data_IF_736444308247
#
_entry.id   IF_736444308247
#
_cell.length_a   1.000
_cell.length_b   1.000
_cell.length_c   1.000
_cell.angle_alpha   90.00
_cell.angle_beta   90.00
_cell.angle_gamma   90.00
#
_symmetry.space_group_name_H-M   'P 1'
#
loop_
_entity.id
_entity.type
_entity.pdbx_description
1 polymer ?
#
# COMPACT_ATOMS: atom_id res chain seq x y z
N UNK A 1 0.46 -6.07 8.02
CA UNK A 1 0.17 -4.84 7.98
C UNK A 1 1.41 -3.85 6.77
N UNK A 2 2.79 -3.96 6.32
CA UNK A 2 2.95 -3.32 5.96
C UNK A 2 3.23 -4.04 4.28
N UNK A 3 2.68 -5.56 3.60
CA UNK A 3 2.34 -5.67 2.62
C UNK A 3 1.36 -4.55 2.32
N UNK A 4 -0.27 -4.80 3.34
CA UNK A 4 -1.19 -4.10 2.51
C UNK A 4 -0.59 -2.43 2.64
N UNK A 5 0.17 -1.48 3.19
CA UNK A 5 0.53 -0.28 3.09
C UNK A 5 1.58 -0.26 1.45
N UNK A 6 2.51 -1.15 1.35
CA UNK A 6 2.90 -0.92 -0.04
C UNK A 6 2.17 -0.99 -1.10
N UNK A 7 1.71 -2.36 -1.69
CA UNK A 7 1.08 -2.33 -2.30
C UNK A 7 -0.41 -1.72 -2.50
N UNK A 8 -1.15 -1.29 -1.08
CA UNK A 8 -1.98 -0.29 -1.45
C UNK A 8 -1.71 1.20 -1.56
N UNK A 9 -0.67 1.46 -1.48
CA UNK A 9 -0.04 3.28 -1.79
C UNK A 9 -0.32 3.91 -0.36
N UNK A 10 -0.31 2.99 0.85
CA UNK A 10 -1.10 3.90 1.61
C UNK A 10 -0.50 4.69 2.52
N UNK A 11 -1.42 5.91 2.82
CA UNK A 11 -0.63 6.92 4.29
C UNK A 11 -0.73 6.63 5.60
N UNK A 12 -0.22 6.12 5.76
CA UNK A 12 -0.02 5.48 7.36
C UNK A 12 -1.99 5.69 8.39
N UNK A 13 -2.21 6.92 8.27
CA UNK A 13 -3.27 7.48 8.63
C UNK A 13 -4.83 6.57 8.21
N UNK A 14 -4.63 6.08 6.42
CA UNK A 14 -5.41 5.12 6.18
C UNK A 14 -5.00 3.88 7.12
N UNK A 15 -4.18 3.54 7.55
CA UNK A 15 -3.83 1.92 8.12
C UNK A 15 -3.86 2.02 9.88
N UNK A 16 -3.34 3.07 10.03
CA UNK A 16 -3.27 2.91 11.84
C UNK A 16 -4.08 4.10 12.77
N UNK A 17 -4.23 4.37 13.48
CA UNK A 17 -5.13 5.54 13.94
C UNK A 17 -3.80 6.23 15.15
N UNK A 18 -4.20 7.38 15.28
CA UNK A 18 -3.22 8.19 16.27
C UNK A 18 -3.73 8.34 17.50
N UNK A 19 -4.62 7.56 17.94
CA UNK A 19 -5.61 7.45 19.18
C UNK A 19 -5.58 5.78 19.22
N UNK A 20 -5.58 5.72 20.35
CA UNK A 20 -5.73 4.38 21.10
C UNK A 20 -7.12 3.95 21.34
N UNK A 21 -8.04 4.90 21.48
CA UNK A 21 -9.07 5.47 21.66
C UNK A 21 -9.97 4.54 19.39
N UNK A 22 -10.65 3.38 19.86
CA UNK A 22 -11.07 3.19 18.45
C UNK A 22 -12.02 3.40 18.32
N UNK A 23 -12.26 3.60 16.81
CA UNK A 23 -13.98 4.00 16.38
C UNK A 23 -14.07 3.44 14.77
N UNK A 24 -15.19 2.49 14.46
CA UNK A 24 -15.27 1.44 13.68
C UNK A 24 -15.82 2.40 12.34
N UNK A 25 -16.69 3.81 12.74
CA UNK A 25 -16.86 4.77 11.85
C UNK A 25 -15.68 5.17 11.06
N UNK A 26 -14.57 5.42 11.64
CA UNK A 26 -13.48 6.16 10.90
C UNK A 26 -12.08 5.36 11.24
N UNK A 27 -12.16 4.21 11.69
CA UNK A 27 -10.55 3.63 11.96
C UNK A 27 -10.83 2.04 11.26
N UNK A 28 -9.81 1.97 10.02
CA UNK A 28 -9.86 0.35 9.79
C UNK A 28 -10.37 -0.53 10.48
N UNK A 29 -11.51 -1.53 10.18
CA UNK A 29 -12.33 -2.65 10.55
C UNK A 29 -12.11 -4.09 9.89
N UNK A 30 -12.25 -5.16 10.67
CA UNK A 30 -12.36 -6.12 9.62
C UNK A 30 -13.23 -6.60 8.66
N UNK A 31 -14.41 -5.96 8.53
CA UNK A 31 -15.11 -5.54 7.57
C UNK A 31 -14.61 -5.03 6.12
N UNK A 32 -13.85 -4.16 6.62
CA UNK A 32 -13.34 -3.30 5.38
C UNK A 32 -12.22 -4.09 4.40
N UNK A 33 -12.19 -5.45 4.86
CA UNK A 33 -11.76 -6.31 3.85
C UNK A 33 -12.84 -7.41 3.59
N UNK A 34 -12.56 -7.32 2.10
CA UNK A 34 -13.71 -8.38 1.55
C UNK A 34 -12.89 -9.09 0.37
N UNK A 35 -13.61 -10.42 0.32
CA UNK A 35 -13.08 -11.07 -0.94
C UNK A 35 -13.85 -10.33 -1.76
N UNK A 36 -13.04 -10.50 -3.25
CA UNK A 36 -13.67 -9.54 -4.91
C UNK A 36 -13.76 -11.16 -5.71
N UNK A 37 -12.47 -11.18 -6.02
CA UNK A 37 -12.58 -12.94 -6.71
C UNK A 37 -12.12 -13.81 -5.54
N UNK A 38 -11.51 -15.07 -6.18
CA UNK A 38 -10.64 -16.09 -5.70
C UNK A 38 -9.41 -15.60 -5.43
N UNK A 39 -9.07 -14.83 -6.00
CA UNK A 39 -7.41 -14.37 -6.20
C UNK A 39 -7.19 -12.84 -5.93
N UNK A 40 -8.43 -12.21 -5.38
CA UNK A 40 -8.27 -10.61 -4.92
C UNK A 40 -9.55 -10.65 -3.55
N UNK A 41 -8.94 -9.44 -3.10
CA UNK A 41 -9.25 -9.05 -2.09
C UNK A 41 -9.57 -7.36 -2.00
N UNK A 42 -10.72 -6.83 -1.61
CA UNK A 42 -10.54 -5.34 -1.84
C UNK A 42 -10.64 -4.67 -0.45
N UNK A 43 -9.94 -3.80 0.09
CA UNK A 43 -9.47 -3.18 1.13
C UNK A 43 -10.51 -1.46 0.85
N UNK A 44 -11.53 -1.50 2.11
CA UNK A 44 -12.49 -0.16 1.41
C UNK A 44 -12.03 1.03 2.40
N UNK A 45 -11.77 1.86 2.22
CA UNK A 45 -11.08 3.22 2.88
C UNK A 45 -12.50 4.29 2.97
N UNK A 46 -12.80 3.81 4.73
CA UNK A 46 -13.77 4.95 5.12
C UNK A 46 -13.21 6.23 5.44
N UNK A 47 -12.31 6.62 4.70
CA UNK A 47 -11.81 8.08 4.60
C UNK A 47 -10.95 8.31 4.06
N UNK A 48 -10.57 9.04 3.03
CA UNK A 48 -9.57 9.59 2.51
C UNK A 48 -9.10 10.89 2.53
N UNK A 49 -8.31 11.47 2.57
CA UNK A 49 -7.48 12.74 2.96
C UNK A 49 -7.82 14.15 1.86
N UNK A 50 -8.44 13.11 0.28
CA UNK A 50 -8.83 14.08 -0.99
C UNK A 50 -10.40 13.43 -1.32
N UNK A 51 -10.61 12.88 0.00
CA UNK A 51 -12.41 12.47 -0.45
C UNK A 51 -13.37 13.30 0.56
N UNK A 52 -13.49 15.02 -0.21
CA UNK A 52 -14.30 15.60 0.61
C UNK A 52 -15.87 14.86 0.53
N UNK A 53 -16.40 14.11 -0.45
CA UNK A 53 -17.62 14.11 -0.60
C UNK A 53 -17.87 12.40 -0.15
N UNK A 54 -16.89 11.63 0.62
CA UNK A 54 -17.33 10.29 0.96
C UNK A 54 -17.74 8.71 0.51
N UNK A 55 -17.07 9.10 -0.91
CA UNK A 55 -17.18 8.25 -1.80
C UNK A 55 -16.03 6.84 -1.26
N UNK A 56 -16.33 6.10 -0.79
CA UNK A 56 -15.28 4.83 -0.61
C UNK A 56 -14.33 4.51 -1.82
N UNK A 57 -13.12 4.75 -1.16
CA UNK A 57 -12.41 4.23 -2.22
C UNK A 57 -11.75 2.80 -2.05
N UNK A 58 -12.17 1.72 -3.37
CA UNK A 58 -11.56 0.76 -3.05
C UNK A 58 -10.24 0.28 -3.56
N UNK A 59 -9.05 -0.53 -2.90
CA UNK A 59 -7.99 -0.93 -3.05
C UNK A 59 -8.20 -2.26 -3.28
N UNK A 60 -7.70 -2.34 -4.51
CA UNK A 60 -7.69 -3.92 -5.10
C UNK A 60 -6.50 -4.58 -4.68
N UNK A 61 -6.34 -5.83 -3.78
CA UNK A 61 -4.92 -6.50 -3.65
C UNK A 61 -5.38 -8.02 -4.09
N UNK A 62 -4.29 -8.32 -5.07
CA UNK A 62 -4.51 -9.21 -6.21
C UNK A 62 -3.23 -10.42 -5.20
N UNK A 63 -3.73 -11.69 -5.92
CA UNK A 63 -2.83 -12.81 -5.70
C UNK A 63 -1.91 -12.67 -6.66
N UNK A 64 -0.50 -12.79 -6.06
CA UNK A 64 0.88 -12.24 -7.10
C UNK A 64 1.21 -13.97 -6.82
N UNK A 65 1.98 -14.28 -8.39
CA UNK A 65 3.09 -15.18 -8.23
C UNK A 65 4.57 -14.38 -7.96
N UNK A 66 4.63 -14.75 -6.56
CA UNK A 66 5.35 -14.14 -5.93
C UNK A 66 6.26 -14.28 -4.07
N UNK A 67 6.81 -14.07 -3.76
CA UNK A 67 7.21 -14.39 -2.08
C UNK A 67 6.87 -13.35 -1.47
N UNK A 68 6.83 -12.04 -2.12
CA UNK A 68 6.00 -10.67 -1.54
C UNK A 68 4.29 -11.09 -1.44
N UNK A 69 3.75 -11.46 -2.60
CA UNK A 69 2.13 -11.56 -2.59
C UNK A 69 1.53 -10.90 -1.42
N UNK A 70 0.87 -10.04 -1.83
CA UNK A 70 -0.05 -9.31 -0.78
C UNK A 70 -1.19 -10.24 -0.25
N UNK A 71 -1.67 -11.32 -0.88
CA UNK A 71 -2.74 -11.58 -1.12
C UNK A 71 -2.99 -13.10 0.21
N UNK A 72 -2.60 -13.48 0.11
CA UNK A 72 -1.81 -14.84 1.26
C UNK A 72 -1.89 -14.45 2.51
N UNK A 73 -0.98 -13.48 3.07
CA UNK A 73 -0.97 -12.96 4.44
C UNK A 73 -1.72 -11.99 4.94
N UNK A 74 -2.46 -11.42 4.11
CA UNK A 74 -3.58 -10.69 4.40
C UNK A 74 -5.01 -11.40 4.72
N UNK A 75 -5.01 -12.11 3.70
CA UNK A 75 -6.34 -13.25 3.38
C UNK A 75 -6.42 -14.31 4.88
N UNK A 76 -5.14 -14.27 5.19
CA UNK A 76 -4.89 -15.86 6.52
C UNK A 76 -4.99 -15.03 7.78
N UNK A 77 -4.50 -13.74 7.73
CA UNK A 77 -4.37 -12.85 8.87
C UNK A 77 -6.12 -12.63 9.04
N UNK A 78 -7.06 -12.02 8.16
CA UNK A 78 -8.40 -11.42 8.57
C UNK A 78 -8.96 -13.09 8.87
N UNK A 79 -9.28 -14.15 8.19
CA UNK A 79 -9.70 -15.59 8.40
C UNK A 79 -9.05 -16.05 9.67
N UNK A 80 -7.93 -15.49 10.10
CA UNK A 80 -7.77 -15.95 11.63
C UNK A 80 -8.97 -14.90 12.91
N UNK A 81 -8.14 -13.86 12.33
CA UNK A 81 -9.35 -13.06 13.20
C UNK A 81 -10.59 -13.68 13.45
N UNK A 82 -11.51 -14.24 12.57
CA UNK A 82 -12.75 -14.23 12.26
C UNK A 82 -13.06 -15.92 12.62
N UNK A 83 -11.90 -16.92 12.87
CA UNK A 83 -11.99 -18.15 13.73
C UNK A 83 -11.76 -18.04 15.17
N UNK A 84 -11.10 -16.88 15.74
CA UNK A 84 -11.04 -16.67 16.64
C UNK A 84 -12.29 -15.50 17.56
N UNK A 85 -13.72 -15.72 16.81
CA UNK A 85 -14.96 -15.12 17.09
C UNK A 85 -14.74 -13.34 16.81
N UNK A 86 -13.60 -12.71 16.51
CA UNK A 86 -13.67 -11.25 16.46
C UNK A 86 -14.62 -10.84 15.63
N UNK A 87 -15.59 -9.76 15.81
CA UNK A 87 -16.77 -9.03 15.64
C UNK A 87 -16.29 -7.94 14.20
N UNK A 88 -16.47 -8.11 13.17
CA UNK A 88 -16.68 -7.27 11.83
C UNK A 88 -16.13 -6.55 12.31
N UNK A 89 -16.49 -5.22 12.86
CA UNK A 89 -16.42 -4.01 13.61
C UNK A 89 -14.99 -4.17 14.46
N UNK A 90 -14.34 -4.86 15.13
CA UNK A 90 -13.22 -4.79 15.54
C UNK A 90 -12.36 -4.14 15.06
N UNK A 91 -10.87 -3.90 15.46
CA UNK A 91 -9.75 -3.23 14.79
C UNK A 91 -9.49 -4.17 13.77
N UNK A 92 -8.92 -3.52 12.03
CA UNK A 92 -8.41 -4.47 11.15
C UNK A 92 -7.23 -5.25 11.85
N UNK A 93 -6.20 -4.26 12.14
CA UNK A 93 -5.16 -4.61 12.98
C UNK A 93 -4.51 -4.40 14.37
N UNK A 94 -4.14 -5.29 15.08
CA UNK A 94 -3.67 -5.45 16.38
C UNK A 94 -2.22 -5.98 16.31
N UNK A 95 -2.06 -5.28 17.58
CA UNK A 95 -1.02 -5.91 18.74
C UNK A 95 -0.54 -7.26 19.35
N UNK A 96 0.79 -7.27 19.34
CA UNK A 96 0.90 -8.68 20.03
C UNK A 96 0.43 -9.13 21.30
N UNK A 97 -0.05 -7.94 21.85
CA UNK A 97 -0.63 -8.00 23.27
C UNK A 97 -2.72 -7.75 22.78
N UNK A 98 -2.74 -7.94 21.73
CA UNK A 98 -4.02 -7.79 21.35
C UNK A 98 -5.22 -6.35 20.96
N UNK A 99 -4.22 -5.52 21.59
CA UNK A 99 -4.77 -4.11 21.33
C UNK A 99 -4.36 -3.39 20.06
N UNK A 100 -5.59 -2.72 19.47
CA UNK A 100 -5.26 -1.88 18.44
C UNK A 100 -3.86 -1.42 17.93
N UNK A 101 -3.58 -1.81 16.99
CA UNK A 101 -2.18 -1.24 16.08
C UNK A 101 -2.55 0.46 16.19
N UNK A 102 -1.30 1.40 16.63
CA UNK A 102 -1.77 2.72 16.60
C UNK A 102 -0.26 3.06 15.90
N UNK A 103 -0.78 4.21 15.07
CA UNK A 103 0.61 4.90 14.70
C UNK A 103 1.58 5.13 15.27
N UNK A 104 1.91 4.81 16.18
CA UNK A 104 3.14 5.01 16.96
C UNK A 104 3.51 3.83 17.35
N UNK A 105 2.79 2.61 17.73
CA UNK A 105 3.59 1.27 17.61
C UNK A 105 4.02 0.84 16.14
N UNK A 106 3.16 1.42 15.26
CA UNK A 106 3.40 0.88 13.71
C UNK A 106 4.60 1.27 13.11
N UNK A 107 5.00 2.81 13.78
CA UNK A 107 6.12 3.20 13.35
C UNK A 107 7.22 2.36 14.46
N UNK A 108 7.25 2.17 15.40
CA UNK A 108 8.31 1.52 16.31
C UNK A 108 8.31 0.17 15.81
N UNK A 109 7.33 -0.82 15.49
CA UNK A 109 7.24 -1.91 15.02
C UNK A 109 8.56 -1.93 13.48
N UNK A 110 8.16 -0.56 12.59
CA UNK A 110 8.74 -0.97 11.29
C UNK A 110 10.25 -0.60 11.57
N UNK A 111 10.27 0.37 12.45
CA UNK A 111 11.69 1.05 12.90
C UNK A 111 12.27 -0.32 13.65
N UNK A 112 12.10 -0.90 14.03
CA UNK A 112 12.75 -2.54 14.94
C UNK A 112 12.97 -3.39 13.89
N UNK A 113 11.90 -3.45 12.69
CA UNK A 113 12.24 -4.58 11.67
C UNK A 113 13.16 -4.42 10.69
N UNK A 114 13.41 -2.83 10.18
CA UNK A 114 14.44 -2.40 9.30
C UNK A 114 15.86 -2.54 10.53
N UNK A 115 15.86 -2.06 12.05
CA UNK A 115 17.09 -2.22 12.35
C UNK A 115 17.83 -4.00 12.48
N UNK A 116 16.56 -4.81 13.08
CA UNK A 116 16.92 -5.95 12.95
C UNK A 116 16.98 -6.86 11.73
N UNK A 117 17.03 -5.95 10.45
CA UNK A 117 17.54 -6.64 9.18
C UNK A 117 18.55 -5.93 8.78
N UNK A 118 19.27 -5.07 9.41
CA UNK A 118 20.13 -4.31 9.24
C UNK A 118 20.45 -3.64 8.37
N UNK A 119 19.04 -2.73 8.40
CA UNK A 119 18.91 -1.30 7.81
C UNK A 119 19.09 -0.56 8.38
N UNK A 120 19.53 0.61 8.41
CA UNK A 120 19.77 1.90 8.94
C UNK A 120 18.05 2.49 9.54
N UNK A 121 17.78 2.97 10.44
CA UNK A 121 16.15 3.30 10.50
C UNK A 121 16.54 4.86 10.04
N UNK A 122 17.06 5.42 10.09
CA UNK A 122 17.39 7.25 10.44
C UNK A 122 16.52 7.64 9.05
N UNK A 123 16.73 6.74 7.83
CA UNK A 123 16.11 7.33 6.75
C UNK A 123 14.16 6.96 6.30
N UNK A 124 13.90 6.29 7.01
CA UNK A 124 12.42 5.66 7.20
C UNK A 124 11.79 6.46 7.84
N UNK A 125 10.30 6.27 7.57
CA UNK A 125 9.35 6.92 8.12
C UNK A 125 7.95 5.61 7.12
N UNK A 126 7.05 5.54 8.66
CA UNK A 126 5.84 5.25 7.35
C UNK A 126 5.13 5.66 6.19
N UNK A 127 5.98 6.53 5.98
CA UNK A 127 5.93 7.56 4.56
C UNK A 127 6.54 6.54 3.39
N UNK A 128 7.39 6.08 4.14
CA UNK A 128 8.57 5.41 2.95
C UNK A 128 7.70 4.09 1.99
N UNK A 129 6.86 3.88 2.98
CA UNK A 129 6.07 2.69 2.22
C UNK A 129 5.12 3.31 0.92
N UNK A 130 4.41 4.50 0.81
CA UNK A 130 3.82 5.25 -0.40
C UNK A 130 4.92 5.76 -1.42
N UNK A 131 5.83 6.27 -0.94
CA UNK A 131 7.30 6.31 -1.53
C UNK A 131 7.61 5.34 -2.45
N UNK A 132 8.37 4.33 -1.82
CA UNK A 132 8.85 3.22 -2.03
C UNK A 132 7.76 2.82 -3.11
N UNK A 133 6.58 2.29 -2.56
CA UNK A 133 5.59 2.00 -3.48
C UNK A 133 5.57 2.44 -5.39
N UNK A 134 5.68 3.52 -4.81
CA UNK A 134 5.69 4.85 -6.33
C UNK A 134 7.15 4.54 -6.80
N UNK A 135 8.26 4.49 -6.56
CA UNK A 135 9.42 4.68 -6.83
C UNK A 135 9.80 3.20 -7.31
N UNK A 136 9.02 1.64 -6.81
CA UNK A 136 9.12 0.29 -7.01
C UNK A 136 8.33 0.40 -8.50
N UNK A 137 7.38 1.23 -8.52
CA UNK A 137 6.49 0.86 -9.62
C UNK A 137 6.97 1.52 -10.92
N UNK A 138 7.59 2.92 -10.79
CA UNK A 138 8.28 3.34 -11.84
C UNK A 138 9.33 2.67 -12.17
N UNK A 139 10.28 2.31 -11.18
CA UNK A 139 11.16 1.51 -11.69
C UNK A 139 10.96 0.37 -12.58
N UNK A 140 9.72 -0.13 -11.84
CA UNK A 140 9.44 -1.76 -12.86
C UNK A 140 8.33 -1.10 -14.18
N UNK A 141 8.64 0.06 -14.38
CA UNK A 141 8.22 1.18 -16.21
C UNK A 141 6.22 0.97 -16.20
N UNK A 142 6.09 0.92 -14.63
CA UNK A 142 4.72 1.53 -14.52
C UNK A 142 4.37 2.45 -14.95
N UNK A 143 3.25 2.96 -16.15
CA UNK A 143 2.91 4.58 -16.74
C UNK A 143 2.47 5.55 -15.43
N UNK A 144 2.85 6.79 -15.29
CA UNK A 144 2.54 7.59 -14.35
C UNK A 144 1.72 7.91 -14.27
N UNK A 145 0.47 7.47 -15.33
CA UNK A 145 -1.23 7.57 -15.29
C UNK A 145 -1.25 6.56 -14.03
N UNK A 146 -0.90 5.09 -14.52
CA UNK A 146 -1.20 3.64 -13.38
C UNK A 146 -0.57 4.21 -12.26
N UNK A 147 0.41 4.97 -11.52
CA UNK A 147 1.11 5.02 -10.72
C UNK A 147 0.29 6.11 -10.12
N UNK A 148 -0.02 7.51 -10.42
CA UNK A 148 -1.28 8.18 -9.99
C UNK A 148 -2.46 7.58 -9.90
N UNK A 149 -3.19 7.20 -10.25
CA UNK A 149 -4.47 6.02 -9.67
C UNK A 149 -4.08 5.35 -9.01
N UNK A 150 -3.00 4.40 -8.70
CA UNK A 150 -2.60 3.87 -7.42
C UNK A 150 -2.55 3.79 -6.21
N UNK A 151 -1.53 5.29 -6.57
CA UNK A 151 -1.22 6.11 -5.39
C UNK A 151 -2.69 7.12 -5.01
N UNK A 152 -3.58 7.17 -5.63
CA UNK A 152 -4.42 8.04 -5.18
C UNK A 152 -4.45 9.35 -5.67
N UNK A 153 -3.03 10.30 -6.26
CA UNK A 153 -2.84 11.32 -6.35
C UNK A 153 -3.98 12.41 -6.98
N UNK A 154 -3.98 13.05 -6.47
CA UNK A 154 -5.21 14.57 -6.87
C UNK A 154 -4.07 15.13 -7.90
N UNK A 155 -2.71 15.51 -7.20
CA UNK A 155 -2.62 16.44 -7.84
C UNK A 155 -0.73 15.66 -8.34
N UNK A 156 0.13 16.36 -9.10
CA UNK A 156 1.32 15.82 -9.71
C UNK A 156 2.11 15.84 -9.04
N UNK A 157 1.84 15.69 -7.21
CA UNK A 157 3.17 15.26 -6.51
C UNK A 157 3.82 13.67 -6.06
N UNK A 158 3.46 13.00 -7.46
CA UNK A 158 4.23 11.86 -7.47
C UNK A 158 5.21 12.04 -8.04
N UNK A 159 5.19 12.75 -9.27
CA UNK A 159 6.54 13.19 -10.01
C UNK A 159 7.65 13.61 -8.96
N UNK A 160 7.18 14.07 -7.97
CA UNK A 160 8.40 14.11 -6.51
C UNK A 160 9.51 13.17 -6.27
N UNK A 161 8.31 11.77 -6.52
CA UNK A 161 8.93 10.59 -6.29
C UNK A 161 9.56 9.66 -7.29
N UNK A 162 9.57 9.90 -8.48
CA UNK A 162 9.56 9.17 -9.79
C UNK A 162 10.94 10.50 -10.26
N UNK A 163 12.09 9.62 -9.51
CA UNK A 163 13.40 9.81 -10.08
C UNK A 163 14.05 9.85 -11.17
N UNK A 164 13.70 9.80 -12.33
CA UNK A 164 13.85 9.71 -13.68
C UNK A 164 15.97 9.08 -13.92
N UNK A 165 16.11 7.48 -13.93
CA UNK A 165 17.09 7.38 -13.16
C UNK A 165 17.99 7.08 -14.68
N UNK A 166 19.15 6.97 -14.95
CA UNK A 166 19.54 6.99 -16.18
C UNK A 166 19.11 5.54 -17.08
N UNK A 167 18.90 4.51 -16.39
CA UNK A 167 18.22 3.59 -16.71
C UNK A 167 16.93 3.62 -17.37
N UNK A 168 15.96 4.35 -16.90
CA UNK A 168 14.84 4.71 -17.38
C UNK A 168 15.10 5.17 -18.84
N UNK A 169 15.87 6.52 -19.14
CA UNK A 169 16.21 6.96 -19.87
C UNK A 169 17.10 6.17 -21.09
N UNK A 170 17.88 4.98 -20.99
CA UNK A 170 18.29 4.05 -21.58
C UNK A 170 17.32 3.23 -21.90
N UNK A 171 16.46 2.69 -21.32
CA UNK A 171 15.22 2.07 -21.78
C UNK A 171 14.58 2.56 -22.55
N UNK A 172 14.26 3.83 -22.42
CA UNK A 172 13.42 5.06 -23.15
C UNK A 172 13.86 4.85 -24.61
N UNK A 173 15.15 4.89 -24.75
CA UNK A 173 15.85 5.32 -25.81
C UNK A 173 16.05 3.57 -26.48
N UNK A 174 16.60 2.68 -26.17
CA UNK A 174 16.07 1.28 -26.82
C UNK A 174 15.09 1.01 -27.01
N UNK A 175 13.42 1.83 -26.10
CA UNK A 175 13.05 1.41 -27.14
C UNK A 175 11.93 2.22 -28.09
N UNK A 176 12.58 3.56 -28.06
CA UNK A 176 12.44 3.87 -29.44
C UNK A 176 13.47 3.67 -30.70
N UNK A 177 14.66 3.27 -30.46
CA UNK A 177 15.32 2.35 -31.00
C UNK A 177 14.84 0.92 -32.09
N UNK A 178 13.96 0.48 -30.75
CA UNK A 178 13.19 -0.42 -31.26
C UNK A 178 11.66 -0.57 -32.28
N UNK A 179 11.87 0.84 -32.15
CA UNK A 179 10.54 1.19 -33.29
C UNK A 179 11.12 1.45 -34.70
N UNK A 180 10.75 -0.05 -35.49
CA UNK A 180 10.91 -0.14 -37.07
C UNK A 180 9.47 0.73 -37.69
N UNK A 181 10.28 1.54 -38.51
CA UNK A 181 9.26 2.65 -39.29
C UNK A 181 8.59 1.44 -40.07
N UNK A 182 6.96 1.49 -40.08
CA UNK A 182 6.33 1.30 -40.94
C UNK A 182 6.59 2.08 -41.99
N UNK A 183 7.69 1.48 -43.15
CA UNK A 183 8.19 2.60 -43.96
C UNK A 183 7.81 3.45 -44.56
N UNK A 184 8.01 4.49 -44.38
CA UNK A 184 7.89 5.85 -44.88
C UNK A 184 9.53 6.33 -44.51
N UNK A 185 10.97 6.48 -45.00
CA UNK A 185 11.79 7.22 -45.66
C UNK A 185 12.95 6.68 -46.41
#
# INVERSE_FOLDING_TARGET
MFLLAFFGFLRCSELAPSTSAFNPAIHPSLSDISAHTPDSLIYTLKKSKTDQFGRSCPIYIFRLNSFISPFEPISEYVLSRYANSSSPQEPLFLTENGKMATRLWFNKHFLKVLSTSGISPEHYSLHSFRIGAATSAASAGISDETIRVMGRWSSEAYRLYIHNNLNDLHQAQAHISSFKPLGVF
#
